data_IF_627387794442
#
_entry.id   IF_627387794442
#
_cell.length_a   1.000
_cell.length_b   1.000
_cell.length_c   1.000
_cell.angle_alpha   90.00
_cell.angle_beta   90.00
_cell.angle_gamma   90.00
#
_symmetry.space_group_name_H-M   'P 1'
#
loop_
_entity.id
_entity.type
_entity.pdbx_description
1 polymer ?
#
# COMPACT_ATOMS: atom_id res chain seq x y z
N UNK A 1 8.10 26.88 -8.50
CA UNK A 1 7.26 26.42 -7.81
C UNK A 1 7.16 24.90 -8.03
N UNK A 2 7.69 23.61 -6.68
CA UNK A 2 7.69 22.36 -7.29
C UNK A 2 6.44 21.82 -7.69
N UNK A 3 5.94 20.66 -7.99
CA UNK A 3 5.38 19.80 -8.39
C UNK A 3 3.64 20.14 -7.93
N UNK A 4 4.17 19.88 -6.45
CA UNK A 4 2.74 19.85 -5.23
C UNK A 4 2.30 21.58 -5.30
N UNK A 5 2.91 22.13 -5.17
CA UNK A 5 2.94 23.73 -5.07
C UNK A 5 1.84 23.86 -6.40
N UNK A 6 2.21 23.53 -7.58
CA UNK A 6 1.72 24.19 -8.46
C UNK A 6 0.30 22.92 -8.65
N UNK A 7 -0.34 22.13 -7.76
CA UNK A 7 -1.26 21.69 -7.64
C UNK A 7 -1.56 22.23 -6.62
N UNK A 8 -1.25 22.68 -5.40
CA UNK A 8 -2.05 23.30 -4.78
C UNK A 8 -2.77 24.67 -5.14
N UNK A 9 -2.02 25.35 -5.62
CA UNK A 9 -2.30 26.10 -6.63
C UNK A 9 -3.94 26.28 -7.54
N UNK A 10 -4.03 25.39 -8.32
CA UNK A 10 -4.56 24.95 -9.38
C UNK A 10 -6.20 24.37 -8.12
N UNK A 11 -5.48 23.53 -6.87
CA UNK A 11 -6.75 23.16 -5.78
C UNK A 11 -7.11 24.51 -5.21
N UNK A 12 -6.74 25.59 -5.18
CA UNK A 12 -7.41 27.14 -4.31
C UNK A 12 -8.25 27.36 -5.48
N UNK A 13 -8.01 27.51 -6.77
CA UNK A 13 -8.82 28.04 -7.66
C UNK A 13 -9.73 27.50 -8.17
N UNK A 14 -9.69 25.89 -8.28
CA UNK A 14 -11.02 25.10 -8.02
C UNK A 14 -12.22 24.94 -6.84
N UNK A 15 -11.36 25.16 -5.62
CA UNK A 15 -12.41 25.59 -4.07
C UNK A 15 -13.01 27.01 -4.49
N UNK A 16 -12.55 28.03 -5.03
CA UNK A 16 -13.31 29.65 -5.36
C UNK A 16 -14.06 29.11 -6.32
N UNK A 17 -13.39 28.63 -8.18
CA UNK A 17 -14.28 28.74 -8.69
C UNK A 17 -15.21 27.65 -8.92
N UNK A 18 -14.69 26.56 -8.52
CA UNK A 18 -15.96 25.40 -8.56
C UNK A 18 -16.92 24.93 -7.49
N UNK A 19 -16.37 24.99 -6.13
CA UNK A 19 -17.12 24.37 -5.16
C UNK A 19 -17.94 26.48 -4.27
N UNK A 20 -17.33 26.81 -5.10
CA UNK A 20 -18.07 28.29 -4.05
C UNK A 20 -17.04 28.64 -2.51
N UNK A 21 -16.42 28.19 -2.46
CA UNK A 21 -15.78 28.98 -1.23
C UNK A 21 -15.13 30.37 -1.43
N UNK A 22 -15.80 30.92 -0.68
CA UNK A 22 -15.05 32.38 -0.10
C UNK A 22 -12.80 32.62 -0.50
N UNK A 23 -12.97 33.03 -0.89
CA UNK A 23 -10.99 33.46 -0.78
C UNK A 23 -10.96 33.71 0.69
N UNK A 24 -11.57 34.41 1.23
CA UNK A 24 -11.43 34.88 2.70
C UNK A 24 -11.34 33.76 3.81
N UNK A 25 -12.00 32.67 3.72
CA UNK A 25 -11.93 31.68 4.28
C UNK A 25 -11.02 30.11 4.02
N UNK A 26 -10.03 30.83 2.95
CA UNK A 26 -9.09 29.90 2.66
C UNK A 26 -7.79 30.12 3.13
N UNK A 27 -7.04 29.12 4.24
CA UNK A 27 -5.92 29.51 4.38
C UNK A 27 -5.13 28.40 3.78
N UNK A 28 -3.90 28.48 3.30
CA UNK A 28 -2.52 27.92 2.68
C UNK A 28 -1.20 27.86 3.84
N UNK A 29 -0.61 26.43 3.64
CA UNK A 29 0.28 26.35 4.58
C UNK A 29 0.19 26.52 5.91
N UNK A 30 -1.10 26.41 6.74
CA UNK A 30 -1.12 26.91 8.14
C UNK A 30 -0.39 25.76 9.28
N UNK A 31 0.89 26.72 9.93
CA UNK A 31 1.67 26.44 10.75
C UNK A 31 0.83 25.60 11.59
N UNK A 32 0.42 24.48 12.42
CA UNK A 32 -0.51 24.03 13.47
C UNK A 32 -0.18 24.56 14.24
N UNK A 33 1.35 24.90 14.68
CA UNK A 33 1.85 25.58 16.19
C UNK A 33 0.96 26.67 16.08
N UNK A 34 0.48 27.31 15.61
CA UNK A 34 -0.39 28.22 15.68
C UNK A 34 -1.72 28.08 17.16
N UNK A 35 -1.95 26.78 17.12
CA UNK A 35 -3.06 26.08 17.46
C UNK A 35 -2.63 25.48 18.47
N UNK A 36 -1.58 24.33 18.07
CA UNK A 36 -1.03 23.84 19.20
C UNK A 36 0.61 23.67 19.47
N UNK A 37 0.78 24.39 20.15
CA UNK A 37 2.69 24.95 20.11
C UNK A 37 3.10 23.55 19.98
N UNK A 38 2.94 22.93 20.44
CA UNK A 38 3.77 20.89 20.10
C UNK A 38 3.72 20.68 19.00
N UNK A 39 2.64 21.37 18.15
CA UNK A 39 2.83 20.78 16.62
C UNK A 39 3.69 21.38 15.91
N UNK A 40 4.36 20.70 15.20
CA UNK A 40 5.05 21.14 13.54
C UNK A 40 4.52 21.06 12.45
N UNK A 41 3.66 20.56 12.35
CA UNK A 41 2.57 20.04 11.56
C UNK A 41 2.21 21.27 10.67
N UNK A 42 2.25 21.22 9.31
CA UNK A 42 1.68 22.11 8.83
C UNK A 42 0.64 21.31 7.58
N UNK A 43 -0.86 21.99 7.61
CA UNK A 43 -1.49 22.09 6.62
C UNK A 43 -1.57 22.35 5.40
N UNK A 44 -1.82 22.05 3.92
CA UNK A 44 -1.83 22.53 2.94
C UNK A 44 -2.96 23.99 2.39
N UNK A 45 -4.13 22.90 2.67
CA UNK A 45 -5.01 24.35 3.05
C UNK A 45 -6.00 24.02 4.08
N UNK A 46 -6.42 25.01 4.52
CA UNK A 46 -7.23 25.06 5.42
C UNK A 46 -8.99 25.98 4.79
N UNK A 47 -9.99 25.39 4.70
CA UNK A 47 -11.40 26.20 4.71
C UNK A 47 -12.06 26.41 6.14
N UNK A 48 -12.25 27.37 6.70
CA UNK A 48 -12.95 28.07 7.48
C UNK A 48 -14.27 27.77 7.65
N UNK A 49 -15.02 28.49 8.43
CA UNK A 49 -16.26 28.72 8.14
C UNK A 49 -17.14 29.19 9.66
N UNK A 50 -18.18 29.99 9.43
CA UNK A 50 -18.29 30.99 10.37
C UNK A 50 -19.61 30.10 10.78
N UNK A 51 -19.37 29.51 12.61
CA UNK A 51 -21.37 29.27 12.70
C UNK A 51 -22.35 29.80 13.51
N UNK A 52 -23.07 30.19 12.44
CA UNK A 52 -24.04 31.27 12.88
C UNK A 52 -24.62 31.17 14.20
N UNK A 53 -25.14 30.36 14.57
CA UNK A 53 -25.54 29.72 16.07
C UNK A 53 -24.67 30.04 17.09
N UNK A 54 -23.87 29.58 16.59
CA UNK A 54 -22.67 29.94 18.08
C UNK A 54 -21.52 31.26 17.77
N UNK A 55 -21.54 32.02 16.57
CA UNK A 55 -21.17 33.30 16.12
C UNK A 55 -19.52 32.69 16.30
N UNK A 56 -18.74 31.17 16.18
CA UNK A 56 -17.85 30.90 16.21
C UNK A 56 -17.36 30.76 14.86
N UNK A 57 -15.67 30.99 14.37
CA UNK A 57 -15.03 30.14 13.38
C UNK A 57 -14.46 28.52 13.36
N UNK A 58 -15.11 28.34 12.46
CA UNK A 58 -15.00 26.10 13.19
C UNK A 58 -14.25 25.93 11.62
N UNK A 59 -13.46 24.89 11.61
CA UNK A 59 -12.29 24.27 10.62
C UNK A 59 -13.73 23.54 9.91
N UNK A 60 -14.04 24.02 8.77
CA UNK A 60 -14.77 22.95 7.72
C UNK A 60 -14.04 21.84 7.25
N UNK A 61 -12.77 21.93 6.51
CA UNK A 61 -12.19 21.34 5.54
C UNK A 61 -10.71 21.42 5.51
N UNK A 62 -10.19 20.47 5.98
CA UNK A 62 -8.70 20.50 5.39
C UNK A 62 -8.13 19.57 4.47
N UNK A 63 -7.25 20.22 3.24
CA UNK A 63 -7.28 18.88 2.01
C UNK A 63 -5.39 19.00 2.29
N UNK A 64 -4.84 17.54 2.21
CA UNK A 64 -3.57 17.20 2.21
C UNK A 64 -3.32 17.40 0.59
N UNK A 65 -2.65 18.06 -0.23
CA UNK A 65 -2.18 17.99 -1.59
C UNK A 65 -0.45 16.90 -1.41
N UNK A 66 -0.56 16.41 -2.63
CA UNK A 66 0.63 15.63 -3.48
C UNK A 66 0.89 16.00 -4.45
N UNK A 67 1.70 15.99 -5.33
CA UNK A 67 2.47 16.08 -6.54
C UNK A 67 1.36 15.32 -7.63
N UNK A 68 1.26 15.22 -8.71
CA UNK A 68 0.61 14.63 -9.90
C UNK A 68 0.39 13.59 -9.57
N UNK A 69 2.10 12.82 -9.97
CA UNK A 69 2.36 11.08 -9.92
C UNK A 69 2.66 10.64 -9.20
N UNK A 70 1.68 11.37 -8.01
CA UNK A 70 1.82 10.79 -6.27
C UNK A 70 0.77 10.56 -6.41
N UNK A 71 0.31 9.10 -6.11
CA UNK A 71 -0.82 8.46 -5.73
C UNK A 71 -1.29 8.60 -4.55
N UNK A 72 -2.55 9.04 -4.21
CA UNK A 72 -3.35 9.01 -2.73
C UNK A 72 -3.43 7.41 -2.60
N UNK A 73 -3.13 7.81 -0.55
CA UNK A 73 -2.75 6.17 -0.31
C UNK A 73 -3.28 6.71 0.90
N UNK A 74 -3.48 5.35 1.67
CA UNK A 74 -4.05 5.41 3.27
C UNK A 74 -3.27 6.08 3.96
N UNK A 75 -1.90 6.37 3.99
CA UNK A 75 -0.75 7.13 4.45
C UNK A 75 -1.25 8.90 4.23
N UNK A 76 -1.52 9.00 2.98
CA UNK A 76 -2.32 10.53 2.89
C UNK A 76 -3.09 11.09 3.61
N UNK A 77 -4.37 9.88 3.77
CA UNK A 77 -5.39 9.87 4.56
C UNK A 77 -4.68 10.18 5.64
N UNK A 78 -3.88 9.20 6.67
CA UNK A 78 -3.62 9.24 8.21
C UNK A 78 -2.87 10.33 8.43
N UNK A 79 -2.08 10.80 7.34
CA UNK A 79 -1.69 12.53 7.26
C UNK A 79 -2.63 13.41 7.40
N UNK A 80 -3.67 13.73 6.96
CA UNK A 80 -4.71 14.52 7.02
C UNK A 80 -5.43 14.73 8.33
N UNK A 81 -5.92 13.10 8.47
CA UNK A 81 -6.43 13.07 10.11
C UNK A 81 -5.56 13.37 10.91
N UNK A 82 -3.99 13.22 11.10
CA UNK A 82 -3.22 13.96 12.05
C UNK A 82 -3.82 15.32 12.23
N UNK A 83 -3.65 16.23 11.03
CA UNK A 83 -3.88 17.36 11.31
C UNK A 83 -5.50 17.44 11.80
N UNK A 84 -6.65 17.24 11.38
CA UNK A 84 -7.92 16.62 11.49
C UNK A 84 -8.01 16.58 13.26
N UNK A 85 -7.19 15.83 14.05
CA UNK A 85 -7.29 15.58 15.20
C UNK A 85 -6.72 16.77 15.82
N UNK A 86 -6.10 18.06 15.82
CA UNK A 86 -5.46 19.47 15.73
C UNK A 86 -6.96 20.02 16.04
N UNK A 87 -7.09 20.12 14.54
CA UNK A 87 -8.23 21.63 14.10
C UNK A 87 -9.83 20.87 13.82
N UNK A 88 -10.14 19.53 14.25
CA UNK A 88 -11.50 19.10 14.50
C UNK A 88 -12.38 19.44 13.59
N UNK A 89 -11.73 19.11 12.26
CA UNK A 89 -12.51 19.55 11.06
C UNK A 89 -13.54 18.61 10.69
N UNK A 90 -14.76 18.99 10.43
CA UNK A 90 -16.07 18.49 9.93
C UNK A 90 -15.63 17.28 8.52
N UNK A 91 -14.89 17.84 7.30
CA UNK A 91 -14.49 17.49 6.40
C UNK A 91 -12.73 16.65 6.32
N UNK A 92 -12.17 16.32 5.62
CA UNK A 92 -11.36 16.15 5.21
C UNK A 92 -10.99 15.51 3.83
N UNK A 93 -9.48 16.17 3.19
CA UNK A 93 -9.85 15.37 1.48
C UNK A 93 -7.94 15.38 1.23
N UNK A 94 -7.84 14.89 0.48
CA UNK A 94 -7.03 14.19 -0.39
C UNK A 94 -6.79 14.79 -1.52
N UNK A 95 -5.71 15.13 -2.72
CA UNK A 95 -5.88 15.71 -3.53
C UNK A 95 -4.26 14.91 -4.26
N UNK A 96 -4.73 15.00 -5.80
CA UNK A 96 -3.04 14.95 -6.12
C UNK A 96 -3.12 15.90 -7.55
N UNK A 97 -4.07 16.64 -7.67
CA UNK A 97 -4.61 17.60 -8.86
C UNK A 97 -5.47 16.61 -9.55
N UNK A 98 -5.52 15.81 -9.71
CA UNK A 98 -6.37 14.53 -11.12
C UNK A 98 -7.63 13.76 -10.20
N UNK A 99 -7.02 13.82 -9.00
CA UNK A 99 -7.83 12.85 -8.38
C UNK A 99 -8.40 13.61 -7.34
N UNK A 100 -9.67 14.02 -6.85
CA UNK A 100 -10.13 14.25 -5.15
C UNK A 100 -10.84 13.65 -4.23
N UNK A 101 -10.58 13.20 -2.77
CA UNK A 101 -11.66 12.41 -2.60
C UNK A 101 -11.62 13.43 -1.36
N UNK A 102 -13.04 13.58 -1.29
CA UNK A 102 -13.40 13.65 0.38
C UNK A 102 -14.17 12.86 1.16
N UNK A 103 -13.83 13.46 2.62
CA UNK A 103 -14.22 11.97 3.83
C UNK A 103 -15.01 13.34 4.36
N UNK A 104 -16.15 12.87 5.11
CA UNK A 104 -16.55 13.28 6.16
C UNK A 104 -16.41 12.47 7.46
N UNK A 105 -16.01 13.43 9.07
CA UNK A 105 -15.87 12.60 9.98
C UNK A 105 -16.78 12.41 10.38
N UNK A 106 -17.11 10.87 11.09
CA UNK A 106 -18.15 10.44 12.04
C UNK A 106 -17.79 10.71 12.92
N UNK A 107 -18.92 10.96 14.17
CA UNK A 107 -18.89 10.85 15.74
C UNK A 107 -18.12 10.31 16.27
N UNK A 108 -17.60 9.22 15.64
CA UNK A 108 -16.75 8.02 15.88
C UNK A 108 -15.16 8.09 15.70
N UNK A 109 -15.29 9.47 14.88
CA UNK A 109 -13.48 9.47 14.75
C UNK A 109 -12.96 8.73 13.19
N UNK A 110 -14.33 7.71 12.61
CA UNK A 110 -13.52 7.93 11.70
C UNK A 110 -13.97 8.38 10.13
N UNK A 111 -12.98 8.46 8.88
CA UNK A 111 -13.44 9.18 7.66
C UNK A 111 -14.25 8.53 7.05
N UNK A 112 -15.54 8.90 6.43
CA UNK A 112 -16.76 8.29 5.17
C UNK A 112 -16.38 8.74 4.29
N UNK A 113 -15.95 8.29 3.25
CA UNK A 113 -15.79 8.91 1.76
C UNK A 113 -17.12 9.16 1.39
N UNK A 114 -17.23 10.18 0.53
CA UNK A 114 -18.13 11.25 -0.20
C UNK A 114 -18.14 10.38 -1.53
N UNK A 115 -19.26 10.55 -2.09
CA UNK A 115 -19.61 10.36 -3.86
C UNK A 115 -18.39 11.32 -4.51
N UNK A 116 -18.04 11.55 -5.63
CA UNK A 116 -16.93 12.23 -6.76
C UNK A 116 -17.98 13.44 -7.48
N UNK A 117 -18.91 13.77 -6.71
CA UNK A 117 -20.09 14.92 -6.98
C UNK A 117 -19.52 16.06 -6.73
N UNK A 118 -20.00 17.04 -7.32
CA UNK A 118 -19.15 18.50 -6.89
C UNK A 118 -20.28 19.01 -5.54
N UNK A 119 -19.56 19.19 -4.80
CA UNK A 119 -20.31 19.63 -3.39
C UNK A 119 -19.35 21.26 -3.04
N UNK A 120 -20.42 22.13 -3.43
CA UNK A 120 -20.20 23.43 -2.95
C UNK A 120 -19.95 23.61 -1.27
N UNK A 121 -19.36 25.03 -0.98
CA UNK A 121 -18.88 25.17 0.43
C UNK A 121 -20.62 25.31 1.11
N UNK A 122 -22.35 26.19 0.54
CA UNK A 122 -23.26 25.73 1.32
C UNK A 122 -23.66 24.57 1.73
N UNK A 123 -23.15 23.56 0.43
CA UNK A 123 -23.30 21.58 0.80
C UNK A 123 -22.56 21.11 1.83
N UNK A 124 -21.43 21.51 1.92
CA UNK A 124 -20.54 20.97 2.90
C UNK A 124 -20.83 21.51 3.91
N UNK A 125 -21.41 22.75 4.62
CA UNK A 125 -21.17 23.72 5.53
C UNK A 125 -22.92 23.04 6.15
N UNK A 126 -23.83 22.47 5.10
CA UNK A 126 -25.44 22.26 5.53
C UNK A 126 -25.37 20.31 5.29
N UNK A 127 -24.53 19.92 5.18
CA UNK A 127 -24.12 18.30 5.18
C UNK A 127 -24.45 17.94 4.35
N UNK A 128 -25.66 18.32 3.13
CA UNK A 128 -25.94 18.22 1.98
C UNK A 128 -25.11 17.05 0.87
N UNK A 129 -24.44 15.95 1.56
CA UNK A 129 -23.52 15.69 1.08
C UNK A 129 -23.94 14.17 0.61
N UNK A 130 -23.41 13.17 -0.36
CA UNK A 130 -23.92 11.87 -0.80
C UNK A 130 -22.24 11.03 -0.13
N UNK A 131 -22.84 10.17 0.48
CA UNK A 131 -21.73 8.98 0.61
C UNK A 131 -21.06 7.85 -0.67
N UNK A 132 -20.04 7.71 -1.08
CA UNK A 132 -19.57 6.50 -1.42
C UNK A 132 -20.30 5.39 -1.16
N UNK A 133 -20.42 4.28 -1.91
CA UNK A 133 -20.89 2.70 -1.40
C UNK A 133 -19.49 2.49 -1.67
N UNK A 134 -18.88 1.71 -0.41
CA UNK A 134 -17.46 1.44 -0.35
C UNK A 134 -17.77 -0.01 -1.14
N UNK A 135 -17.37 -0.47 -1.91
CA UNK A 135 -17.63 -1.45 -2.44
C UNK A 135 -15.91 -2.77 -2.17
N UNK A 136 -16.65 -3.54 -1.61
CA UNK A 136 -15.55 -4.45 -0.98
C UNK A 136 -14.49 -5.31 -2.03
N UNK A 137 -13.96 -5.40 -2.25
CA UNK A 137 -13.19 -6.40 -2.77
C UNK A 137 -13.81 -7.62 -2.48
N UNK A 138 -14.29 -8.68 -3.23
CA UNK A 138 -14.68 -9.71 -3.15
C UNK A 138 -13.94 -10.85 -3.79
N UNK A 139 -13.83 -12.16 -3.16
CA UNK A 139 -13.62 -13.52 -3.98
C UNK A 139 -14.11 -13.87 -5.01
N UNK A 140 -13.43 -13.69 -6.12
CA UNK A 140 -13.73 -13.77 -7.52
C UNK A 140 -13.59 -15.27 -7.40
N UNK A 141 -14.69 -15.77 -8.54
CA UNK A 141 -14.58 -17.53 -8.75
C UNK A 141 -13.43 -17.95 -9.95
N UNK A 142 -12.98 -18.99 -10.03
CA UNK A 142 -11.75 -19.69 -10.88
C UNK A 142 -12.29 -18.66 -12.32
N UNK A 143 -13.55 -18.85 -12.75
CA UNK A 143 -13.97 -18.58 -14.15
C UNK A 143 -14.13 -17.11 -14.37
N UNK A 144 -14.47 -16.65 -13.48
CA UNK A 144 -14.49 -14.93 -13.54
C UNK A 144 -13.09 -14.61 -13.51
N UNK A 145 -11.97 -14.85 -12.98
CA UNK A 145 -10.40 -14.66 -13.04
C UNK A 145 -9.95 -14.83 -13.96
N UNK A 146 -10.51 -16.04 -15.11
CA UNK A 146 -9.60 -16.36 -16.10
C UNK A 146 -10.13 -15.87 -17.13
N UNK A 147 -11.35 -14.65 -17.18
CA UNK A 147 -12.12 -14.17 -18.18
C UNK A 147 -10.63 -13.43 -18.91
N UNK A 148 -10.86 -12.76 -19.71
CA UNK A 148 -9.57 -12.38 -20.79
C UNK A 148 -9.49 -10.97 -20.35
N UNK A 149 -10.98 -10.08 -19.97
CA UNK A 149 -11.16 -8.80 -19.83
C UNK A 149 -10.64 -8.99 -18.24
N UNK A 150 -10.69 -9.55 -17.39
CA UNK A 150 -9.60 -8.98 -16.06
C UNK A 150 -8.65 -9.68 -16.00
N UNK A 151 -7.77 -10.24 -16.77
CA UNK A 151 -6.44 -10.18 -17.09
C UNK A 151 -5.79 -9.12 -17.89
N UNK A 152 -6.34 -8.46 -19.04
CA UNK A 152 -6.42 -7.20 -19.15
C UNK A 152 -6.84 -5.99 -18.26
N UNK A 153 -7.44 -6.27 -17.63
CA UNK A 153 -7.98 -5.06 -16.89
C UNK A 153 -6.73 -4.61 -15.66
N UNK A 154 -6.35 -6.13 -14.85
CA UNK A 154 -5.09 -6.38 -14.24
C UNK A 154 -3.78 -5.74 -14.86
N UNK A 155 -3.15 -6.28 -16.01
CA UNK A 155 -2.75 -5.76 -17.09
C UNK A 155 -2.40 -4.30 -16.83
N UNK A 156 -3.45 -3.53 -17.51
CA UNK A 156 -3.84 -1.94 -17.72
C UNK A 156 -3.85 -1.20 -16.13
N UNK A 157 -3.87 -2.06 -15.15
CA UNK A 157 -3.65 -1.34 -13.47
C UNK A 157 -2.27 -1.72 -13.46
N UNK A 158 -1.53 -2.33 -13.97
CA UNK A 158 0.01 -2.63 -13.59
C UNK A 158 0.14 -3.87 -12.75
N UNK A 159 -0.87 -4.43 -12.22
CA UNK A 159 -0.92 -5.81 -11.27
C UNK A 159 0.06 -7.07 -11.86
N UNK A 160 0.27 -6.78 -13.23
CA UNK A 160 0.71 -7.98 -14.15
C UNK A 160 1.13 -7.29 -15.15
N UNK A 161 2.66 -7.60 -15.17
CA UNK A 161 3.75 -7.11 -16.27
C UNK A 161 3.20 -7.26 -17.31
N UNK A 162 3.34 -6.43 -18.49
CA UNK A 162 2.80 -6.46 -19.59
C UNK A 162 3.40 -7.53 -20.69
N UNK A 163 5.06 -7.85 -20.45
CA UNK A 163 5.53 -8.71 -20.88
C UNK A 163 5.32 -9.96 -20.25
N UNK A 164 4.87 -10.24 -19.03
CA UNK A 164 4.78 -11.35 -18.32
C UNK A 164 4.42 -12.74 -19.35
N UNK A 165 4.91 -13.59 -18.86
CA UNK A 165 4.38 -15.11 -19.89
C UNK A 165 3.06 -14.60 -19.70
N UNK A 166 2.40 -15.26 -21.14
CA UNK A 166 0.80 -15.20 -21.09
C UNK A 166 -0.14 -16.44 -20.63
N UNK A 167 0.93 -17.74 -20.20
CA UNK A 167 0.29 -18.89 -20.00
C UNK A 167 0.63 -19.07 -18.23
N UNK A 168 1.36 -17.86 -17.66
CA UNK A 168 1.11 -16.90 -16.11
C UNK A 168 -0.38 -16.42 -15.87
N UNK A 169 -0.74 -15.50 -17.00
CA UNK A 169 -1.89 -15.15 -16.15
C UNK A 169 -3.04 -15.46 -15.36
N UNK A 170 -3.79 -16.43 -15.84
CA UNK A 170 -4.38 -16.65 -15.10
C UNK A 170 -4.23 -17.09 -14.12
N UNK A 171 -2.62 -18.12 -13.31
CA UNK A 171 -2.26 -18.37 -12.13
C UNK A 171 -2.14 -16.68 -11.54
N UNK A 172 -1.60 -15.88 -12.28
CA UNK A 172 -1.21 -14.85 -11.43
C UNK A 172 -2.82 -13.85 -10.83
N UNK A 173 -3.76 -13.56 -11.93
CA UNK A 173 -5.12 -13.29 -11.51
C UNK A 173 -5.49 -13.93 -10.46
N UNK A 174 -5.51 -15.64 -10.21
CA UNK A 174 -5.52 -16.05 -9.21
C UNK A 174 -4.79 -16.30 -7.88
N UNK A 175 -3.64 -15.79 -8.08
CA UNK A 175 -2.79 -16.01 -7.03
C UNK A 175 -3.10 -14.43 -6.64
N UNK A 176 -3.08 -12.97 -7.56
CA UNK A 176 -3.77 -11.61 -6.46
C UNK A 176 -5.01 -11.82 -5.65
N UNK A 177 -5.95 -12.31 -6.30
CA UNK A 177 -7.43 -12.47 -5.93
C UNK A 177 -7.35 -13.38 -4.34
N UNK A 178 -6.46 -14.06 -4.56
CA UNK A 178 -6.01 -15.13 -3.11
C UNK A 178 -5.40 -14.54 -2.49
N UNK A 179 -3.86 -13.55 -2.65
CA UNK A 179 -3.47 -12.83 -1.37
C UNK A 179 -4.32 -11.57 -1.22
N UNK A 180 -5.47 -10.73 -1.48
CA UNK A 180 -6.14 -9.76 -1.02
C UNK A 180 -7.52 -10.14 -0.25
N UNK A 181 -8.39 -10.97 -0.81
CA UNK A 181 -9.36 -11.15 -0.31
C UNK A 181 -9.83 -13.13 -0.31
N UNK A 182 -9.06 -13.82 -0.56
CA UNK A 182 -9.12 -15.13 0.56
C UNK A 182 -9.29 -14.99 2.28
N UNK A 183 -10.62 -15.29 2.79
CA UNK A 183 -10.44 -15.12 4.12
C UNK A 183 -9.84 -16.17 4.66
N UNK A 184 -8.68 -15.85 6.04
CA UNK A 184 -8.45 -17.33 7.05
C UNK A 184 -9.20 -17.93 7.55
N UNK A 185 -9.69 -19.07 6.89
CA UNK A 185 -10.31 -20.02 7.83
C UNK A 185 -9.87 -20.65 9.11
N UNK A 186 -8.98 -19.89 9.64
CA UNK A 186 -8.96 -20.35 11.40
C UNK A 186 -8.62 -19.26 12.12
N UNK A 187 -8.45 -19.41 13.83
CA UNK A 187 -8.51 -18.24 14.19
C UNK A 187 -6.73 -17.94 14.22
N UNK A 188 -7.06 -16.51 14.93
CA UNK A 188 -6.06 -16.06 15.24
C UNK A 188 -5.31 -16.31 16.86
N UNK A 189 -4.46 -16.02 17.60
CA UNK A 189 -2.98 -16.23 16.21
C UNK A 189 -2.92 -17.10 15.81
N UNK A 190 -1.97 -17.38 14.70
CA UNK A 190 -1.31 -18.50 14.17
C UNK A 190 0.09 -18.31 14.04
N UNK A 191 0.83 -19.14 14.95
CA UNK A 191 1.88 -19.70 15.44
C UNK A 191 3.00 -20.32 14.17
N UNK A 192 3.79 -19.91 13.82
CA UNK A 192 4.72 -20.04 12.62
C UNK A 192 6.06 -20.27 12.97
N UNK A 193 6.96 -21.35 13.44
CA UNK A 193 8.35 -21.48 12.61
C UNK A 193 9.09 -19.86 14.17
N UNK A 194 8.61 -20.08 15.36
CA UNK A 194 9.00 -18.71 15.94
C UNK A 194 8.79 -17.35 15.46
N UNK A 195 7.42 -17.04 14.49
CA UNK A 195 6.89 -15.65 14.33
C UNK A 195 5.55 -16.17 14.65
N UNK A 196 4.67 -14.99 15.07
CA UNK A 196 2.86 -15.16 15.04
C UNK A 196 2.33 -14.43 13.87
N UNK A 197 1.36 -14.72 13.29
CA UNK A 197 0.45 -13.98 12.81
C UNK A 197 -0.65 -13.20 13.76
N UNK A 198 -0.66 -11.87 14.18
CA UNK A 198 -1.75 -12.00 15.52
C UNK A 198 -2.90 -11.48 14.61
N UNK A 199 -3.02 -10.62 13.54
CA UNK A 199 -3.97 -10.23 12.78
C UNK A 199 -3.89 -10.28 11.73
N UNK A 200 -4.94 -10.03 10.71
CA UNK A 200 -5.28 -10.39 9.58
C UNK A 200 -6.00 -8.35 9.39
N UNK A 201 -5.11 -7.49 8.86
CA UNK A 201 -5.52 -6.37 8.50
C UNK A 201 -6.79 -6.19 7.20
N UNK A 202 -6.65 -6.67 6.56
CA UNK A 202 -7.08 -7.21 5.31
C UNK A 202 -6.44 -6.12 4.09
N UNK A 203 -7.28 -6.04 3.02
CA UNK A 203 -6.46 -4.95 1.72
C UNK A 203 -6.95 -3.48 2.50
N UNK A 204 -5.80 -2.58 1.79
CA UNK A 204 -5.69 -1.35 1.59
C UNK A 204 -4.68 -0.64 0.56
N UNK A 205 -4.41 -0.02 0.23
CA UNK A 205 -4.04 0.87 -0.65
C UNK A 205 -2.71 1.46 -0.22
N UNK A 206 -1.85 0.79 -0.86
CA UNK A 206 0.25 1.85 -0.32
C UNK A 206 0.93 1.77 -1.27
N UNK A 207 1.45 2.36 -1.09
CA UNK A 207 3.18 2.76 -2.15
C UNK A 207 4.48 2.47 -1.32
N UNK A 208 4.85 1.32 -1.83
CA UNK A 208 5.88 1.31 -0.91
C UNK A 208 7.46 1.37 -1.85
N UNK A 209 8.59 1.82 -1.97
CA UNK A 209 10.03 2.26 -2.84
C UNK A 209 10.61 1.15 -2.49
N UNK A 210 11.64 1.01 -3.25
CA UNK A 210 12.70 0.38 -3.45
C UNK A 210 14.04 1.02 -3.29
N UNK A 211 15.04 0.82 -2.85
CA UNK A 211 16.58 1.42 -3.32
C UNK A 211 16.98 1.93 -4.92
N UNK A 212 16.39 1.19 -5.51
CA UNK A 212 16.90 1.60 -7.01
C UNK A 212 16.15 2.68 -7.64
N UNK A 213 14.70 3.40 -6.48
CA UNK A 213 13.99 4.57 -7.29
C UNK A 213 13.04 3.86 -7.55
N UNK A 214 12.71 2.42 -7.43
CA UNK A 214 11.29 1.97 -8.04
C UNK A 214 10.36 2.02 -6.59
N UNK A 215 9.02 2.04 -7.20
CA UNK A 215 7.70 2.41 -6.21
C UNK A 215 6.76 1.59 -7.12
N UNK A 216 6.25 0.58 -5.98
CA UNK A 216 4.73 0.03 -6.34
C UNK A 216 3.92 0.30 -5.35
N UNK A 217 2.74 1.06 -6.35
CA UNK A 217 1.35 1.31 -5.62
C UNK A 217 0.41 0.68 -6.03
N UNK A 218 -0.35 0.58 -4.97
CA UNK A 218 -1.48 -0.63 -5.12
C UNK A 218 -2.30 -1.42 -3.93
N UNK A 219 -2.96 -2.13 -4.01
CA UNK A 219 -3.44 -3.07 -3.13
C UNK A 219 -2.25 -4.19 -2.45
N UNK A 220 -2.53 -3.74 -1.06
CA UNK A 220 -1.49 -4.67 -0.30
C UNK A 220 -2.57 -5.21 0.66
N UNK A 221 -2.61 -7.07 1.04
CA UNK A 221 -3.39 -7.24 2.27
C UNK A 221 -2.20 -7.55 3.22
N UNK A 222 -2.30 -6.42 4.54
CA UNK A 222 -1.90 -6.65 5.89
C UNK A 222 -1.75 -7.31 6.92
N UNK A 223 -0.77 -7.62 7.62
CA UNK A 223 -1.13 -8.81 8.48
C UNK A 223 -0.07 -8.05 10.15
N UNK A 224 -0.33 -7.87 11.20
CA UNK A 224 0.28 -8.12 12.43
C UNK A 224 1.03 -9.11 12.26
N UNK A 225 2.19 -8.89 12.91
CA UNK A 225 3.07 -10.35 12.84
C UNK A 225 4.04 -10.04 14.35
N UNK A 226 3.90 -11.05 15.18
CA UNK A 226 4.93 -10.72 16.30
C UNK A 226 6.45 -11.58 15.35
N UNK A 227 7.41 -10.72 15.11
CA UNK A 227 8.46 -11.10 14.82
C UNK A 227 9.33 -11.93 15.48
N UNK A 228 10.31 -12.52 15.13
CA UNK A 228 11.27 -13.52 15.54
C UNK A 228 12.36 -13.05 16.66
N UNK A 229 11.56 -11.56 17.05
CA UNK A 229 12.54 -10.80 18.13
C UNK A 229 11.86 -10.40 18.86
N UNK A 230 10.17 -11.03 18.57
CA UNK A 230 9.55 -10.71 19.89
C UNK A 230 8.69 -9.20 19.69
N UNK A 231 9.25 -8.51 18.27
CA UNK A 231 8.27 -7.23 18.52
C UNK A 231 7.17 -7.21 17.53
N UNK A 232 5.88 -6.60 17.66
CA UNK A 232 5.06 -6.55 16.62
C UNK A 232 5.35 -5.35 15.39
N UNK A 233 5.58 -5.84 14.20
CA UNK A 233 5.41 -5.32 13.23
C UNK A 233 4.66 -5.88 11.83
N UNK A 234 3.92 -4.85 11.03
CA UNK A 234 2.68 -4.84 10.20
C UNK A 234 3.26 -5.15 8.97
N UNK A 235 3.34 -6.27 8.20
CA UNK A 235 3.88 -7.09 6.76
C UNK A 235 2.87 -6.87 5.88
N UNK A 236 3.02 -6.17 4.67
CA UNK A 236 1.68 -5.90 3.75
C UNK A 236 2.77 -6.42 2.33
N UNK A 237 1.74 -7.50 1.88
CA UNK A 237 1.79 -8.29 1.02
C UNK A 237 1.17 -8.05 -0.50
N UNK A 238 1.67 -7.54 -1.53
CA UNK A 238 1.15 -7.42 -2.89
C UNK A 238 1.99 -7.60 -4.04
N UNK A 239 1.06 -7.91 -5.53
CA UNK A 239 1.48 -8.29 -6.49
C UNK A 239 1.46 -7.21 -7.61
N UNK A 240 2.88 -6.99 -8.47
CA UNK A 240 3.12 -5.53 -9.20
C UNK A 240 3.26 -6.08 -10.42
N UNK A 241 2.78 -5.21 -11.77
CA UNK A 241 3.41 -5.54 -12.93
C UNK A 241 5.00 -4.24 -12.82
N UNK A 242 6.10 -4.67 -13.24
CA UNK A 242 6.91 -3.29 -13.32
C UNK A 242 6.81 -3.09 -15.07
N UNK A 243 6.65 -1.61 -15.31
CA UNK A 243 6.81 -1.04 -16.20
C UNK A 243 8.17 -1.68 -17.48
N UNK A 244 7.65 -1.45 -18.13
CA UNK A 244 8.93 -1.40 -19.52
C UNK A 244 9.43 -0.62 -19.83
N UNK A 245 10.56 -0.43 -19.85
CA UNK A 245 11.76 1.06 -20.05
C UNK A 245 12.03 0.42 -21.25
N UNK A 246 11.59 1.57 -22.24
CA UNK A 246 12.50 1.87 -23.66
C UNK A 246 13.98 3.10 -23.72
N UNK A 247 14.93 3.00 -23.86
CA UNK A 247 15.94 3.61 -23.28
C UNK A 247 15.93 4.79 -22.28
N UNK A 248 15.63 4.23 -21.16
CA UNK A 248 14.94 4.99 -20.18
C UNK A 248 16.43 5.37 -19.37
N UNK A 249 16.85 6.70 -19.23
CA UNK A 249 18.30 7.23 -18.85
C UNK A 249 18.94 6.77 -17.80
N UNK A 250 18.26 5.96 -16.49
CA UNK A 250 18.51 5.62 -15.41
C UNK A 250 18.81 4.18 -15.12
N UNK A 251 17.75 3.35 -16.03
CA UNK A 251 17.67 1.53 -15.88
C UNK A 251 17.81 1.46 -17.26
N UNK A 252 17.83 1.89 -18.73
CA UNK A 252 18.21 1.46 -19.84
C UNK A 252 16.69 0.86 -20.21
N UNK A 253 16.99 -0.68 -20.94
CA UNK A 253 16.19 -1.33 -21.13
C UNK A 253 15.64 -2.22 -20.65
N UNK A 254 14.43 -2.18 -20.01
CA UNK A 254 14.09 -3.45 -19.47
C UNK A 254 12.46 -3.82 -19.44
N UNK A 255 12.06 -5.16 -19.58
CA UNK A 255 10.99 -5.78 -20.18
C UNK A 255 10.38 -5.69 -18.54
N UNK A 256 8.89 -5.86 -19.34
CA UNK A 256 8.36 -5.60 -17.95
C UNK A 256 7.87 -7.06 -17.51
N UNK A 257 8.01 -7.18 -16.22
CA UNK A 257 7.88 -8.59 -15.32
C UNK A 257 6.88 -8.90 -14.50
N UNK A 258 5.99 -9.68 -13.98
CA UNK A 258 5.66 -9.56 -12.37
C UNK A 258 6.39 -9.68 -11.59
N UNK A 259 6.37 -9.02 -10.12
CA UNK A 259 6.80 -9.15 -8.86
C UNK A 259 5.62 -9.00 -8.07
N UNK A 260 6.07 -10.43 -6.93
CA UNK A 260 5.78 -9.83 -5.59
C UNK A 260 6.24 -9.44 -4.38
N UNK A 261 5.38 -8.19 -3.92
CA UNK A 261 6.49 -7.59 -2.59
C UNK A 261 5.68 -8.28 -1.15
N UNK A 262 6.54 -7.90 -0.27
CA UNK A 262 6.72 -7.90 0.90
C UNK A 262 7.17 -6.80 1.73
N UNK A 263 6.04 -5.87 1.86
CA UNK A 263 6.85 -4.95 2.53
C UNK A 263 6.56 -4.76 4.26
N UNK A 264 7.37 -4.26 5.02
CA UNK A 264 7.39 -4.01 6.62
C UNK A 264 7.13 -2.73 6.69
N UNK A 265 6.22 -2.44 8.00
CA UNK A 265 6.02 -1.56 8.76
C UNK A 265 6.44 -1.38 10.25
N UNK A 266 7.91 -1.06 10.95
CA UNK A 266 7.32 -1.11 12.26
C UNK A 266 8.10 0.31 12.91
N UNK A 267 8.30 0.16 13.73
CA UNK A 267 8.40 1.34 14.79
C UNK A 267 9.85 2.40 14.37
N UNK A 268 10.30 1.61 13.79
CA UNK A 268 12.04 1.93 12.22
C UNK A 268 11.47 2.82 11.12
N UNK A 269 10.35 2.10 10.99
CA UNK A 269 9.50 3.21 9.63
C UNK A 269 9.38 1.54 8.64
N UNK A 270 9.37 2.43 6.97
CA UNK A 270 8.67 1.36 6.30
C UNK A 270 9.16 1.01 5.12
N UNK A 271 9.54 -0.03 4.40
CA UNK A 271 10.10 -0.04 3.25
C UNK A 271 9.70 -1.62 2.81
N UNK A 272 10.45 -1.55 1.19
CA UNK A 272 9.82 -3.33 0.53
C UNK A 272 10.97 -4.17 1.26
N UNK A 273 10.46 -5.26 1.94
CA UNK A 273 11.28 -6.28 2.80
C UNK A 273 12.10 -7.49 1.72
N UNK A 274 10.87 -7.80 0.74
CA UNK A 274 11.19 -8.65 -0.88
C UNK A 274 10.27 -8.71 -1.80
N UNK A 275 11.18 -8.79 -2.95
CA UNK A 275 10.81 -8.44 -4.05
C UNK A 275 10.81 -9.59 -4.60
N UNK A 276 9.86 -10.29 -5.18
CA UNK A 276 10.28 -11.51 -5.79
C UNK A 276 9.85 -11.13 -6.88
N UNK A 277 10.62 -11.60 -8.06
CA UNK A 277 10.28 -11.56 -9.31
C UNK A 277 9.75 -12.73 -10.19
N UNK A 278 8.18 -12.74 -10.07
CA UNK A 278 7.48 -14.07 -10.71
C UNK A 278 7.72 -14.68 -11.77
N UNK A 279 8.05 -14.40 -12.34
CA UNK A 279 8.74 -14.84 -13.63
C UNK A 279 9.80 -15.69 -13.85
N UNK A 280 10.68 -15.47 -13.35
CA UNK A 280 11.87 -16.21 -12.65
C UNK A 280 11.78 -16.94 -11.27
N UNK A 281 10.99 -16.56 -10.17
CA UNK A 281 11.24 -17.37 -9.14
C UNK A 281 10.25 -18.74 -9.10
N UNK A 282 9.52 -18.91 -10.29
CA UNK A 282 8.81 -20.31 -9.85
C UNK A 282 9.08 -21.24 -10.89
N UNK A 283 8.94 -22.45 -10.58
CA UNK A 283 8.88 -23.37 -11.56
C UNK A 283 7.65 -24.68 -11.61
N UNK A 284 7.34 -24.66 -12.76
CA UNK A 284 5.77 -25.17 -13.11
C UNK A 284 6.14 -26.73 -12.94
N UNK A 285 4.88 -27.57 -12.07
CA UNK A 285 4.97 -29.06 -11.67
C UNK A 285 3.62 -29.43 -12.62
N UNK A 286 3.10 -30.60 -12.59
CA UNK A 286 1.86 -30.91 -13.17
C UNK A 286 0.72 -30.01 -12.59
N UNK A 287 0.67 -30.10 -11.30
CA UNK A 287 -0.64 -29.42 -10.93
C UNK A 287 -0.20 -28.47 -9.84
N UNK A 288 0.98 -27.63 -9.82
CA UNK A 288 1.44 -26.25 -9.04
C UNK A 288 2.30 -25.65 -9.47
N UNK A 289 2.67 -24.17 -9.46
CA UNK A 289 3.51 -24.16 -9.00
C UNK A 289 4.67 -23.91 -7.78
N UNK A 290 5.97 -23.87 -7.95
CA UNK A 290 6.89 -23.67 -6.88
C UNK A 290 7.29 -22.54 -6.85
N UNK A 291 7.78 -21.76 -5.53
CA UNK A 291 7.96 -20.65 -5.13
C UNK A 291 9.26 -20.30 -4.91
N UNK A 292 10.69 -19.43 -5.29
CA UNK A 292 11.90 -19.70 -4.72
C UNK A 292 12.57 -18.34 -4.74
N UNK A 293 13.29 -18.25 -3.99
CA UNK A 293 14.10 -17.00 -4.01
C UNK A 293 15.68 -17.12 -3.88
N UNK A 294 16.30 -16.41 -4.94
CA UNK A 294 17.71 -16.98 -4.52
C UNK A 294 18.43 -16.28 -3.51
N UNK A 295 18.07 -15.51 -2.38
CA UNK A 295 18.85 -14.77 -1.42
C UNK A 295 19.43 -13.84 -1.86
N UNK A 296 19.30 -13.21 -2.68
CA UNK A 296 19.60 -11.63 -3.24
C UNK A 296 18.99 -10.61 -2.42
N UNK A 297 19.86 -9.75 -1.56
CA UNK A 297 19.57 -8.94 -0.62
C UNK A 297 20.32 -7.61 -0.79
N UNK A 298 20.08 -6.71 -0.79
CA UNK A 298 20.43 -5.35 -0.63
C UNK A 298 20.41 -4.67 0.76
N UNK A 299 21.25 -3.70 1.37
CA UNK A 299 21.14 -3.56 2.88
C UNK A 299 21.30 -2.38 2.84
N UNK A 300 20.24 -1.52 2.42
CA UNK A 300 20.51 0.27 1.83
C UNK A 300 21.74 0.66 1.59
N UNK A 301 22.05 1.65 2.20
CA UNK A 301 23.81 2.11 1.78
C UNK A 301 24.89 1.50 1.62
N UNK A 302 24.88 0.46 2.53
CA UNK A 302 26.02 -0.88 2.82
C UNK A 302 25.75 -1.65 1.40
N UNK A 303 25.20 -1.25 0.49
CA UNK A 303 25.04 -2.33 -0.99
C UNK A 303 24.66 -3.68 -0.93
N UNK A 304 25.09 -4.02 -2.09
CA UNK A 304 24.72 -5.81 -1.80
C UNK A 304 25.15 -6.70 -1.02
N UNK A 305 24.48 -7.73 -0.41
CA UNK A 305 24.83 -8.28 0.76
C UNK A 305 25.44 -9.96 -0.26
N UNK A 306 26.53 -10.64 -0.07
CA UNK A 306 26.64 -11.72 0.10
C UNK A 306 25.62 -13.18 -0.17
N UNK A 307 25.42 -13.63 -0.84
CA UNK A 307 24.07 -14.24 -0.93
C UNK A 307 24.15 -15.82 -0.71
N UNK A 308 25.68 -16.47 -0.09
CA UNK A 308 26.13 -16.77 0.76
C UNK A 308 25.68 -16.61 2.45
N UNK A 309 25.76 -15.55 2.77
CA UNK A 309 25.46 -15.13 4.24
C UNK A 309 24.16 -14.29 4.51
N UNK A 310 23.53 -14.45 3.14
CA UNK A 310 21.59 -14.50 3.42
C UNK A 310 21.27 -15.78 3.46
N UNK A 311 21.81 -16.83 2.50
CA UNK A 311 21.62 -18.17 3.42
C UNK A 311 21.86 -18.48 4.06
N UNK A 312 22.89 -18.42 4.85
CA UNK A 312 23.55 -18.61 5.71
C UNK A 312 22.43 -18.32 7.52
N UNK A 313 22.06 -16.83 7.21
CA UNK A 313 21.15 -16.58 7.97
C UNK A 313 19.98 -16.83 7.73
N UNK A 314 19.26 -17.69 6.86
CA UNK A 314 18.16 -18.17 6.58
C UNK A 314 18.43 -19.96 7.34
N UNK A 315 19.39 -20.14 7.22
CA UNK A 315 19.69 -21.66 7.61
C UNK A 315 19.39 -21.50 9.30
N UNK A 316 19.92 -20.58 9.74
CA UNK A 316 20.00 -20.39 11.50
C UNK A 316 18.89 -20.44 11.82
N UNK A 317 17.94 -19.49 11.44
CA UNK A 317 16.05 -19.27 11.24
C UNK A 317 15.49 -20.01 11.24
N UNK A 318 14.89 -20.67 10.16
CA UNK A 318 14.23 -21.22 9.17
C UNK A 318 15.09 -22.48 8.14
N UNK A 319 15.47 -23.56 8.53
CA UNK A 319 16.33 -24.21 7.60
C UNK A 319 15.64 -24.76 6.65
N UNK A 320 14.57 -25.11 6.92
CA UNK A 320 13.34 -25.95 6.58
C UNK A 320 13.18 -25.03 4.55
N UNK A 321 13.09 -23.84 4.79
CA UNK A 321 13.27 -22.99 3.87
C UNK A 321 14.52 -23.08 3.30
N UNK A 322 15.67 -23.69 3.02
CA UNK A 322 16.49 -23.93 2.29
C UNK A 322 16.30 -25.49 1.41
N UNK A 323 16.34 -25.22 0.22
CA UNK A 323 15.91 -26.68 -0.84
C UNK A 323 16.66 -26.20 -2.02
N UNK A 324 17.34 -27.37 -2.21
CA UNK A 324 18.06 -27.87 -3.36
C UNK A 324 18.90 -26.01 -4.33
N UNK A 325 19.30 -25.48 -2.77
CA UNK A 325 20.75 -24.43 -2.42
C UNK A 325 19.60 -23.16 -2.88
N UNK A 326 18.04 -23.20 -2.97
CA UNK A 326 17.71 -22.04 -2.62
C UNK A 326 16.74 -21.61 -1.71
N UNK A 327 16.00 -20.50 -1.24
CA UNK A 327 15.04 -20.74 -0.31
C UNK A 327 13.81 -20.69 -1.07
N UNK A 328 13.20 -22.14 -0.62
CA UNK A 328 11.83 -22.01 -1.17
C UNK A 328 10.62 -21.73 -0.11
N UNK A 329 9.31 -20.45 -0.95
CA UNK A 329 8.58 -20.44 -0.28
C UNK A 329 7.40 -20.94 -0.19
N UNK A 330 7.10 -21.87 -0.65
CA UNK A 330 6.14 -22.78 -1.21
C UNK A 330 5.62 -23.20 -2.08
N UNK A 331 4.14 -23.97 -2.31
CA UNK A 331 3.80 -23.93 -3.32
C UNK A 331 1.96 -23.88 -3.67
N UNK A 332 1.64 -23.34 -4.39
CA UNK A 332 0.01 -23.31 -5.00
C UNK A 332 -0.28 -24.11 -5.60
N UNK A 333 -1.32 -24.48 -6.12
CA UNK A 333 -2.51 -24.89 -7.27
C UNK A 333 -2.03 -24.48 -8.31
N UNK A 334 -2.01 -24.52 -9.51
CA UNK A 334 -2.00 -23.84 -10.71
C UNK A 334 -3.54 -23.95 -11.86
N UNK A 335 -3.84 -24.32 -11.32
CA UNK A 335 -5.57 -24.63 -12.19
C UNK A 335 -6.94 -24.85 -11.34
N UNK A 336 -6.67 -23.96 -10.40
CA UNK A 336 -7.81 -23.93 -9.59
C UNK A 336 -8.08 -22.56 -7.98
N UNK A 337 -9.02 -22.19 -7.82
CA UNK A 337 -8.78 -21.62 -6.82
C UNK A 337 -7.95 -21.93 -5.64
N UNK A 338 -7.20 -21.38 -5.13
CA UNK A 338 -6.29 -21.77 -3.53
C UNK A 338 -6.88 -21.19 -2.97
N UNK A 339 -7.18 -21.92 -2.03
CA UNK A 339 -8.36 -21.83 -0.43
C UNK A 339 -6.87 -21.11 0.58
N UNK A 340 -7.22 -20.79 1.91
CA UNK A 340 -6.37 -20.53 3.07
C UNK A 340 -5.59 -21.72 3.00
N UNK A 341 -6.43 -22.76 3.22
CA UNK A 341 -5.31 -23.99 4.16
C UNK A 341 -4.26 -24.77 2.65
N UNK A 342 -4.84 -24.31 1.62
CA UNK A 342 -3.53 -24.50 0.31
C UNK A 342 -2.39 -23.47 0.22
N UNK A 343 -2.83 -22.55 0.60
CA UNK A 343 -1.93 -21.34 0.44
C UNK A 343 -1.49 -20.37 1.97
N UNK A 344 -1.65 -20.82 2.99
CA UNK A 344 -1.34 -20.62 4.85
C UNK A 344 0.44 -20.82 4.31
N UNK A 345 0.53 -21.69 4.23
CA UNK A 345 2.28 -22.16 4.40
C UNK A 345 3.17 -21.20 3.13
N UNK A 346 2.46 -20.72 2.40
CA UNK A 346 3.27 -19.95 1.41
C UNK A 346 3.33 -18.62 1.98
N UNK A 347 2.13 -18.22 2.56
CA UNK A 347 2.07 -16.59 3.17
C UNK A 347 2.86 -16.89 4.67
N UNK A 348 2.87 -17.44 5.46
CA UNK A 348 3.42 -17.94 7.03
C UNK A 348 5.28 -17.94 6.13
N UNK A 349 5.48 -18.90 5.27
CA UNK A 349 6.72 -18.37 4.76
C UNK A 349 7.29 -17.08 4.14
N UNK A 350 6.44 -16.38 3.44
CA UNK A 350 6.61 -14.96 3.27
C UNK A 350 7.16 -14.06 4.56
N UNK A 351 6.53 -14.02 4.76
CA UNK A 351 6.57 -13.03 6.46
C UNK A 351 7.42 -13.48 7.42
N UNK A 352 7.88 -15.14 7.02
CA UNK A 352 9.27 -15.60 7.87
C UNK A 352 10.39 -14.86 7.38
N UNK A 353 10.08 -15.00 6.08
CA UNK A 353 11.40 -15.39 5.17
C UNK A 353 11.53 -13.19 5.10
N UNK A 354 10.71 -12.55 5.17
CA UNK A 354 10.80 -11.38 5.16
C UNK A 354 11.42 -10.64 6.24
N UNK A 355 10.97 -11.46 7.38
CA UNK A 355 11.61 -10.74 8.70
C UNK A 355 13.03 -11.25 8.73
N UNK A 356 13.77 -12.88 8.61
CA UNK A 356 14.93 -12.74 8.31
C UNK A 356 15.26 -11.90 7.40
N UNK A 357 15.04 -11.64 6.60
CA UNK A 357 15.87 -10.40 5.79
C UNK A 357 16.02 -9.15 6.42
N UNK A 358 14.68 -8.63 7.25
CA UNK A 358 14.88 -7.35 8.05
C UNK A 358 15.96 -7.85 9.13
N UNK A 359 15.97 -8.66 9.60
CA UNK A 359 16.62 -9.51 11.30
C UNK A 359 17.93 -8.64 10.43
N UNK A 360 18.88 -9.34 9.35
CA UNK A 360 20.22 -9.54 8.83
C UNK A 360 19.92 -8.06 8.35
N UNK A 361 19.54 -7.08 7.79
CA UNK A 361 19.47 -5.83 7.51
C UNK A 361 20.46 -5.05 8.45
N UNK A 362 19.25 -5.57 9.38
CA UNK A 362 19.52 -4.53 10.90
C UNK A 362 20.97 -4.85 11.61
N UNK A 363 21.37 -6.14 11.83
CA UNK A 363 22.52 -6.62 12.25
C UNK A 363 23.69 -6.21 11.46
N UNK A 364 23.49 -5.70 9.69
CA UNK A 364 24.08 -5.22 9.14
C UNK A 364 24.63 -4.14 9.32
N UNK A 365 23.74 -3.00 10.05
CA UNK A 365 23.48 -1.43 9.98
C UNK A 365 24.52 -1.65 11.95
N UNK A 366 24.44 -2.31 12.20
CA UNK A 366 24.71 -1.98 13.69
C UNK A 366 26.16 -2.45 13.49
N UNK A 367 26.46 -2.62 12.67
CA UNK A 367 28.26 -2.95 12.24
C UNK A 367 28.90 -1.81 11.56
#
# INVERSE_FOLDING_TARGET
ATPEEKVRQKVVKYLVEQMKIPIEAIETELLLSSIDNLSKLRADIVVWHINEATNSEECLLIIEVKAPHVPLTEKTLEQVMSYQSILKSKYVAITNGEDLEIYQIRENGTAQLLTTELYTYEDLINSNVKFAKKRTMRRLSFDEINYHRYINMLIDKGYIGEETDPDLHPFLAELQNFILVEPISCVLPIQFKGISLEQDLGYSFHTYGNAAGGSFSGYYRGFVVKTLDGNEAIYRIGMFGTAKLINDPIFGNRKSYTVLNVATEDMLGYHNSLELNIDNSISKRKTEYRFFHNGRLTAGKKGSVKIEKVKNYVSKYAPDLLVEDKIYLGSLPNNMSISWDQGQQFIMNLLLYANIRDKLRNDIKKR
#
